data_IF_093586314553
#
_entry.id   IF_093586314553
#
_cell.length_a   1.000
_cell.length_b   1.000
_cell.length_c   1.000
_cell.angle_alpha   90.00
_cell.angle_beta   90.00
_cell.angle_gamma   90.00
#
_symmetry.space_group_name_H-M   'P 1'
#
loop_
_entity.id
_entity.type
_entity.pdbx_description
1 polymer ?
#
# COMPACT_ATOMS: atom_id res chain seq x y z
N UNK A 1 -10.33 6.86 -39.76
CA UNK A 1 -8.87 7.54 -40.05
C UNK A 1 -7.84 6.88 -39.01
N UNK A 2 -6.55 6.54 -39.10
CA UNK A 2 -5.79 5.20 -38.40
C UNK A 2 -4.91 6.76 -37.93
N UNK A 3 -4.51 6.64 -36.57
CA UNK A 3 -3.30 7.97 -36.53
C UNK A 3 -1.95 7.31 -35.17
N UNK A 4 -1.86 6.02 -35.96
CA UNK A 4 -0.98 5.17 -35.16
C UNK A 4 -0.35 3.68 -36.06
N UNK A 5 0.87 3.28 -36.16
CA UNK A 5 1.22 2.42 -36.46
C UNK A 5 2.63 1.77 -35.63
N UNK A 6 3.09 0.50 -35.79
CA UNK A 6 4.01 -0.05 -35.41
C UNK A 6 5.01 -1.00 -36.01
N UNK A 7 6.18 -0.37 -35.69
CA UNK A 7 7.91 -0.90 -36.08
C UNK A 7 8.28 -1.86 -35.63
N UNK A 8 8.74 -3.08 -35.56
CA UNK A 8 9.62 -3.63 -35.32
C UNK A 8 10.29 -4.70 -36.17
N UNK A 9 11.71 -5.10 -35.91
CA UNK A 9 12.57 -6.03 -36.77
C UNK A 9 12.48 -7.46 -36.85
N UNK A 10 11.56 -8.05 -36.15
CA UNK A 10 10.78 -9.42 -36.66
C UNK A 10 9.75 -9.09 -36.25
N UNK A 11 8.77 -9.47 -37.46
CA UNK A 11 7.61 -9.56 -37.95
C UNK A 11 7.15 -10.41 -36.73
N UNK A 12 6.20 -9.13 -35.72
CA UNK A 12 5.43 -9.94 -34.48
C UNK A 12 4.51 -11.41 -34.69
N UNK A 13 4.65 -12.20 -34.13
CA UNK A 13 4.06 -13.40 -34.41
C UNK A 13 2.43 -12.71 -33.98
N UNK A 14 1.27 -13.34 -34.70
CA UNK A 14 -0.19 -12.95 -34.46
C UNK A 14 -0.39 -11.13 -34.66
N UNK A 15 0.16 -10.59 -36.15
CA UNK A 15 0.13 -9.03 -36.58
C UNK A 15 -1.51 -8.70 -36.03
N UNK A 16 -1.69 -7.72 -35.30
CA UNK A 16 -2.52 -6.82 -35.33
C UNK A 16 -2.56 -5.92 -37.19
N UNK A 17 -3.45 -5.51 -37.10
CA UNK A 17 -3.38 -4.74 -38.86
C UNK A 17 -2.58 -3.25 -38.54
N UNK A 18 -1.97 -3.08 -37.91
CA UNK A 18 -1.47 -2.00 -37.67
C UNK A 18 0.15 -1.94 -37.79
N UNK A 19 0.69 -3.20 -38.42
CA UNK A 19 2.10 -3.00 -38.49
C UNK A 19 2.68 -2.27 -39.82
N UNK A 20 3.66 -1.40 -39.67
CA UNK A 20 3.82 -0.52 -40.75
C UNK A 20 5.08 -0.90 -41.51
N UNK A 21 6.10 -1.47 -40.14
CA UNK A 21 7.60 -2.11 -41.03
C UNK A 21 8.92 -2.57 -39.79
N UNK A 22 10.18 -2.03 -40.54
CA UNK A 22 11.01 -2.57 -39.29
C UNK A 22 11.46 -1.23 -38.84
N UNK A 23 12.58 -1.38 -37.70
CA UNK A 23 13.24 0.30 -37.45
C UNK A 23 13.69 0.69 -38.43
N UNK A 24 14.63 0.16 -39.52
CA UNK A 24 14.60 1.26 -40.56
C UNK A 24 13.99 1.65 -41.49
N UNK A 25 12.87 1.28 -41.23
CA UNK A 25 11.29 1.94 -42.81
C UNK A 25 11.30 3.35 -41.82
N UNK A 26 11.33 2.66 -39.77
CA UNK A 26 10.49 3.67 -38.83
C UNK A 26 11.59 5.39 -39.09
N UNK A 27 12.87 4.96 -39.47
CA UNK A 27 13.75 6.48 -39.45
C UNK A 27 13.11 6.82 -40.40
N UNK A 28 13.23 5.97 -42.33
CA UNK A 28 13.41 6.80 -42.99
C UNK A 28 12.03 7.59 -43.32
N UNK A 29 10.87 6.90 -42.24
CA UNK A 29 9.34 7.89 -42.48
C UNK A 29 9.77 8.89 -41.57
N UNK A 30 10.29 8.56 -40.69
CA UNK A 30 10.72 10.19 -39.70
C UNK A 30 11.57 10.97 -40.33
N UNK A 31 12.68 10.92 -41.19
CA UNK A 31 13.32 11.77 -41.97
C UNK A 31 12.44 11.97 -42.91
N UNK A 32 11.54 11.41 -43.56
CA UNK A 32 10.82 12.15 -44.70
C UNK A 32 9.36 12.97 -43.83
N UNK A 33 9.37 13.58 -43.16
CA UNK A 33 8.35 14.54 -41.88
C UNK A 33 6.81 13.56 -41.93
N UNK A 34 7.05 11.95 -42.07
CA UNK A 34 5.55 11.58 -41.94
C UNK A 34 5.48 11.26 -40.68
N UNK A 35 6.13 11.48 -40.00
CA UNK A 35 5.86 10.81 -38.19
C UNK A 35 6.86 11.98 -37.23
N UNK A 36 5.76 12.08 -36.88
CA UNK A 36 6.34 13.52 -35.18
C UNK A 36 6.41 12.78 -34.17
N UNK A 37 6.06 11.81 -33.28
CA UNK A 37 6.33 11.18 -32.56
C UNK A 37 6.41 9.80 -32.28
N UNK A 38 7.74 9.36 -31.84
CA UNK A 38 7.87 7.75 -31.87
C UNK A 38 7.73 7.69 -29.91
N UNK A 39 7.05 6.69 -30.04
CA UNK A 39 7.28 6.25 -28.76
C UNK A 39 7.69 4.33 -29.02
N UNK A 40 8.96 4.69 -28.17
CA UNK A 40 9.62 3.17 -27.95
C UNK A 40 9.50 2.47 -26.61
N UNK A 41 8.48 1.27 -26.92
CA UNK A 41 8.15 0.54 -26.09
C UNK A 41 9.11 -0.96 -25.66
N UNK A 42 10.04 -0.63 -26.07
CA UNK A 42 11.49 -2.24 -25.84
C UNK A 42 11.90 -2.09 -25.03
N UNK A 43 12.08 -3.37 -24.11
CA UNK A 43 13.13 -3.42 -22.89
C UNK A 43 14.16 -3.11 -23.33
N UNK A 44 14.32 -2.82 -21.76
CA UNK A 44 15.80 -1.63 -21.28
C UNK A 44 16.85 -2.89 -21.39
N UNK A 45 16.90 -4.33 -21.38
CA UNK A 45 17.77 -5.10 -21.55
C UNK A 45 18.48 -4.82 -23.29
N UNK A 46 17.90 -4.23 -23.90
CA UNK A 46 18.48 -4.30 -25.26
C UNK A 46 19.13 -2.68 -25.47
N UNK A 47 19.59 -2.33 -24.73
CA UNK A 47 20.44 -1.34 -24.37
C UNK A 47 20.77 -0.37 -25.35
N UNK A 48 21.89 -0.72 -25.77
CA UNK A 48 22.82 -0.74 -27.43
C UNK A 48 21.50 -0.71 -28.47
N UNK A 49 20.84 -1.09 -27.94
CA UNK A 49 19.57 -0.91 -30.05
C UNK A 49 19.03 -0.06 -29.71
N UNK A 50 18.44 0.56 -28.49
CA UNK A 50 17.45 1.75 -28.12
C UNK A 50 18.63 2.95 -28.16
N UNK A 51 19.82 2.90 -27.86
CA UNK A 51 20.46 3.71 -28.25
C UNK A 51 20.93 3.96 -29.56
N UNK A 52 21.20 3.25 -30.17
CA UNK A 52 21.53 3.18 -31.65
C UNK A 52 20.05 4.02 -32.17
N UNK A 53 19.01 3.41 -31.85
CA UNK A 53 17.56 3.56 -32.68
C UNK A 53 17.10 5.56 -32.24
N UNK A 54 18.08 5.96 -30.84
CA UNK A 54 17.41 7.30 -30.60
C UNK A 54 18.72 8.12 -31.31
N UNK A 55 19.72 7.30 -31.60
CA UNK A 55 20.97 8.57 -32.42
C UNK A 55 20.85 8.10 -34.06
N UNK A 56 20.17 7.37 -34.50
CA UNK A 56 19.17 7.64 -35.97
C UNK A 56 18.35 8.28 -36.00
N UNK A 57 17.30 8.68 -34.86
CA UNK A 57 16.15 9.84 -35.06
C UNK A 57 16.39 10.89 -34.49
N UNK A 58 17.89 11.06 -33.87
CA UNK A 58 18.13 12.79 -33.17
C UNK A 58 18.22 13.48 -34.51
N UNK A 59 18.89 13.39 -35.57
CA UNK A 59 18.64 13.95 -37.09
C UNK A 59 17.59 14.41 -37.76
N UNK A 60 16.28 14.03 -36.88
CA UNK A 60 14.72 14.16 -37.64
C UNK A 60 13.83 15.31 -36.47
N UNK A 61 13.02 15.56 -37.00
CA UNK A 61 12.11 16.48 -36.42
C UNK A 61 11.14 16.00 -35.42
N UNK A 62 11.46 14.85 -35.39
CA UNK A 62 9.89 13.77 -34.38
C UNK A 62 10.97 13.85 -33.07
N UNK A 63 9.72 14.21 -31.82
CA UNK A 63 9.58 13.71 -30.82
C UNK A 63 9.93 12.00 -30.43
N UNK A 64 10.75 11.76 -29.63
CA UNK A 64 11.34 10.58 -29.35
C UNK A 64 10.71 10.08 -27.64
N UNK A 65 9.79 9.43 -27.60
CA UNK A 65 9.41 9.15 -26.07
C UNK A 65 9.75 7.83 -25.70
N UNK A 66 10.04 7.65 -24.70
CA UNK A 66 10.12 6.36 -24.22
C UNK A 66 9.20 5.90 -23.10
N UNK A 67 8.28 4.71 -23.62
CA UNK A 67 7.77 4.00 -22.70
C UNK A 67 8.40 3.19 -21.62
N UNK A 68 7.94 3.59 -20.14
CA UNK A 68 9.09 2.61 -19.26
C UNK A 68 8.12 1.42 -18.93
N UNK A 69 8.68 0.21 -18.81
CA UNK A 69 8.37 -0.04 -18.20
C UNK A 69 7.72 -0.34 -16.83
N UNK A 70 7.04 -1.22 -15.92
CA UNK A 70 6.72 -0.74 -14.45
C UNK A 70 7.66 -1.06 -13.49
N UNK A 71 8.90 -1.74 -13.89
CA UNK A 71 10.04 -1.80 -13.13
C UNK A 71 10.67 -0.54 -13.24
N UNK A 72 11.10 -0.02 -14.35
CA UNK A 72 11.28 1.15 -15.15
C UNK A 72 11.44 2.34 -14.60
N UNK A 73 9.36 1.92 -14.36
CA UNK A 73 8.81 3.33 -13.82
C UNK A 73 8.99 3.98 -12.19
N UNK A 74 9.20 1.88 -11.47
CA UNK A 74 9.43 2.34 -10.47
C UNK A 74 10.39 3.18 -9.95
N UNK A 75 11.71 2.25 -10.46
CA UNK A 75 12.99 3.21 -10.41
C UNK A 75 13.14 4.55 -10.83
N UNK A 76 11.94 5.23 -11.45
CA UNK A 76 12.60 6.23 -12.24
C UNK A 76 11.41 7.18 -11.02
N UNK A 77 10.75 6.93 -10.32
CA UNK A 77 10.16 6.92 -9.36
C UNK A 77 10.43 7.14 -7.80
N UNK A 78 11.58 6.12 -8.28
CA UNK A 78 12.46 6.17 -6.41
C UNK A 78 13.65 7.28 -6.46
N UNK A 79 13.53 7.65 -4.89
CA UNK A 79 14.79 8.84 -5.01
C UNK A 79 16.10 7.60 -4.93
N UNK A 80 16.85 8.59 -5.78
CA UNK A 80 18.10 7.75 -5.81
C UNK A 80 18.84 8.05 -4.57
N UNK A 81 18.98 6.96 -3.77
CA UNK A 81 19.88 7.14 -2.72
C UNK A 81 21.55 7.11 -3.41
N UNK A 82 22.66 7.86 -2.13
CA UNK A 82 23.57 7.86 -2.65
C UNK A 82 24.56 6.70 -1.58
N UNK A 83 25.36 5.33 -1.82
CA UNK A 83 25.82 4.71 -1.19
C UNK A 83 27.19 4.80 -1.38
N UNK A 84 27.99 5.62 -0.98
CA UNK A 84 29.30 5.53 -0.73
C UNK A 84 30.15 5.96 -1.85
N UNK A 85 29.49 7.09 -2.19
CA UNK A 85 29.83 7.88 -4.34
C UNK A 85 29.25 6.86 -5.10
N UNK A 86 28.18 6.14 -5.11
CA UNK A 86 27.32 5.14 -5.89
C UNK A 86 26.08 5.88 -5.72
N UNK A 87 25.58 6.18 -7.05
CA UNK A 87 23.92 5.69 -7.36
C UNK A 87 23.46 4.76 -7.13
N UNK A 88 22.86 4.69 -5.71
CA UNK A 88 21.91 3.37 -5.64
C UNK A 88 19.88 3.70 -5.87
N UNK A 89 19.29 3.09 -6.80
CA UNK A 89 18.28 2.85 -6.74
C UNK A 89 17.49 1.83 -5.92
N UNK A 90 16.98 2.06 -5.04
CA UNK A 90 15.68 1.22 -4.07
C UNK A 90 14.79 0.42 -5.00
N UNK A 91 14.72 -1.08 -5.25
CA UNK A 91 13.44 -1.40 -5.75
C UNK A 91 12.51 -1.81 -5.37
N UNK A 92 12.71 -2.03 -3.79
CA UNK A 92 11.31 -1.96 -3.06
C UNK A 92 11.12 -0.20 -2.00
N UNK A 93 10.94 0.47 -2.14
CA UNK A 93 10.87 1.65 -1.46
C UNK A 93 9.56 1.73 -0.55
N UNK A 94 9.67 2.06 0.83
CA UNK A 94 8.74 2.16 1.37
C UNK A 94 7.80 3.52 1.29
N UNK A 95 6.69 3.19 1.01
CA UNK A 95 5.87 4.54 0.02
C UNK A 95 5.93 5.51 1.28
N UNK A 96 5.90 5.66 2.54
CA UNK A 96 6.31 6.57 3.89
C UNK A 96 7.51 7.11 3.90
N UNK A 97 8.36 7.25 3.23
CA UNK A 97 9.85 7.62 3.61
C UNK A 97 9.34 9.07 3.40
N UNK A 98 10.58 10.16 4.70
CA UNK A 98 10.41 11.24 4.33
C UNK A 98 9.14 12.18 5.29
N UNK A 99 9.17 13.21 4.62
CA UNK A 99 8.38 14.36 4.97
C UNK A 99 6.85 14.10 4.79
N UNK A 100 6.42 13.15 3.79
CA UNK A 100 4.88 12.49 3.78
C UNK A 100 5.03 11.59 4.83
N UNK A 101 5.61 11.22 5.70
CA UNK A 101 5.35 10.16 6.85
C UNK A 101 5.03 11.30 8.03
N UNK A 102 5.95 12.69 7.80
CA UNK A 102 5.57 14.03 9.23
C UNK A 102 4.14 13.98 8.76
N UNK A 103 3.83 14.31 7.95
CA UNK A 103 2.39 15.34 7.01
C UNK A 103 1.73 14.50 7.94
N UNK A 104 1.39 13.01 7.00
CA UNK A 104 0.67 11.81 7.64
C UNK A 104 0.30 11.89 9.08
N UNK A 105 1.39 12.00 9.71
CA UNK A 105 1.68 11.91 11.07
C UNK A 105 1.14 13.20 12.02
N UNK A 106 0.82 14.29 11.34
CA UNK A 106 0.45 15.41 11.72
C UNK A 106 -0.98 15.44 11.55
N UNK A 107 -1.32 14.84 10.57
CA UNK A 107 -2.93 14.47 10.27
C UNK A 107 -3.42 13.72 10.72
N UNK A 108 -3.17 12.44 11.24
CA UNK A 108 -3.43 11.35 12.49
C UNK A 108 -3.65 12.01 13.83
N UNK A 109 -2.78 12.75 14.28
CA UNK A 109 -2.95 13.39 15.42
C UNK A 109 -4.01 14.63 15.90
N UNK A 110 -3.88 15.03 14.69
CA UNK A 110 -5.32 16.41 14.77
C UNK A 110 -6.28 15.79 14.34
N UNK A 111 -6.54 14.94 13.34
CA UNK A 111 -7.67 13.90 13.15
C UNK A 111 -8.27 13.12 14.20
N UNK A 112 -7.10 12.06 14.64
CA UNK A 112 -7.54 11.51 15.99
C UNK A 112 -8.27 12.32 17.48
N UNK A 113 -7.89 13.17 17.44
CA UNK A 113 -7.76 14.15 18.58
C UNK A 113 -9.13 14.48 18.04
N UNK A 114 -9.65 15.87 17.17
CA UNK A 114 -10.39 16.15 16.63
C UNK A 114 -12.00 14.55 17.24
N UNK A 115 -11.67 13.45 16.72
CA UNK A 115 -12.73 12.51 16.65
C UNK A 115 -12.89 12.10 17.92
N UNK A 116 -11.68 12.10 19.10
CA UNK A 116 -11.64 11.52 20.30
C UNK A 116 -12.89 12.79 21.32
N UNK A 117 -12.37 13.78 21.12
CA UNK A 117 -13.03 14.64 21.69
C UNK A 117 -14.55 14.73 21.22
N UNK A 118 -15.17 14.68 20.02
CA UNK A 118 -16.64 14.46 19.46
C UNK A 118 -17.28 13.36 20.00
N UNK A 119 -16.39 12.21 20.35
CA UNK A 119 -17.11 11.31 21.12
C UNK A 119 -16.83 10.55 22.38
N UNK A 120 -16.10 11.48 22.96
CA UNK A 120 -16.06 11.46 24.33
C UNK A 120 -17.37 11.16 25.39
N UNK A 121 -18.21 11.48 24.78
CA UNK A 121 -19.70 11.87 25.68
C UNK A 121 -19.86 9.81 25.57
N UNK A 122 -19.73 9.85 24.30
CA UNK A 122 -20.37 8.12 24.02
C UNK A 122 -19.35 7.07 24.57
N UNK A 123 -17.83 7.46 24.20
CA UNK A 123 -17.03 6.48 24.37
C UNK A 123 -17.38 6.30 26.50
N UNK A 124 -17.79 7.63 27.42
CA UNK A 124 -18.03 7.75 28.81
C UNK A 124 -19.25 7.06 28.85
N UNK A 125 -20.48 6.85 28.20
CA UNK A 125 -21.73 6.24 27.94
C UNK A 125 -21.36 4.75 27.76
N UNK A 126 -20.39 4.62 26.82
CA UNK A 126 -19.84 2.96 26.65
C UNK A 126 -19.25 2.42 27.92
N UNK A 127 -18.78 2.83 28.10
CA UNK A 127 -17.56 3.10 29.14
C UNK A 127 -18.69 2.73 30.84
N UNK A 128 -19.60 3.20 31.02
CA UNK A 128 -20.66 2.77 31.98
C UNK A 128 -21.34 1.65 31.42
N UNK A 129 -22.32 1.67 30.94
CA UNK A 129 -22.72 0.06 30.00
C UNK A 129 -21.69 -1.06 30.17
N UNK A 130 -20.75 -0.96 30.01
CA UNK A 130 -19.37 -2.07 29.88
C UNK A 130 -19.43 -2.31 31.41
N UNK A 131 -19.31 -1.36 32.43
CA UNK A 131 -18.62 -1.25 33.68
C UNK A 131 -19.90 -1.94 34.33
N UNK A 132 -20.94 -1.85 33.84
CA UNK A 132 -22.52 -1.98 34.62
C UNK A 132 -22.75 -3.56 34.30
N UNK A 133 -22.48 -4.41 33.05
CA UNK A 133 -22.72 -5.87 32.21
C UNK A 133 -22.20 -6.29 32.72
N UNK A 134 -20.61 -6.02 33.44
CA UNK A 134 -19.92 -7.40 33.84
C UNK A 134 -18.72 -6.29 34.74
N UNK A 135 -18.75 -7.73 36.24
CA UNK A 135 -17.14 -7.12 36.84
C UNK A 135 -15.57 -7.02 36.30
N UNK A 136 -15.19 -6.07 35.89
CA UNK A 136 -13.46 -6.24 35.11
C UNK A 136 -13.36 -4.57 35.02
N UNK A 137 -12.27 -4.57 34.34
CA UNK A 137 -11.60 -3.08 33.55
C UNK A 137 -12.38 -2.91 32.09
N UNK A 138 -13.02 -1.79 31.82
CA UNK A 138 -13.86 -1.29 31.02
C UNK A 138 -12.93 -1.45 29.46
N UNK A 139 -11.35 -1.19 29.54
CA UNK A 139 -10.78 -1.47 28.63
C UNK A 139 -10.23 -2.47 28.30
N UNK A 140 -10.31 -3.55 27.31
CA UNK A 140 -9.70 -4.62 26.93
C UNK A 140 -8.40 -3.87 25.97
N UNK A 141 -7.26 -4.86 26.06
CA UNK A 141 -6.22 -4.92 25.06
C UNK A 141 -5.49 -5.61 24.37
N UNK A 142 -5.23 -5.64 22.79
CA UNK A 142 -5.12 -6.92 22.24
C UNK A 142 -3.74 -6.81 21.62
N UNK A 143 -2.46 -7.99 21.71
CA UNK A 143 -1.68 -7.88 20.84
C UNK A 143 -1.68 -8.13 19.21
N UNK A 144 -1.13 -7.00 18.30
CA UNK A 144 -1.52 -7.24 17.09
C UNK A 144 0.38 -6.72 16.59
N UNK A 145 0.19 -7.11 15.75
CA UNK A 145 1.48 -6.31 14.43
C UNK A 145 0.96 -5.30 13.75
N UNK A 146 1.49 -4.49 13.98
CA UNK A 146 1.67 -2.94 13.53
C UNK A 146 2.79 -2.64 12.80
N UNK A 147 2.99 -1.51 12.46
CA UNK A 147 4.10 -1.32 11.47
C UNK A 147 5.69 -1.87 11.38
N UNK A 148 6.18 -2.41 10.08
CA UNK A 148 7.18 -2.73 10.66
C UNK A 148 8.09 -4.56 11.31
N UNK A 149 6.06 -4.42 11.35
CA UNK A 149 6.06 -6.18 12.75
C UNK A 149 5.96 -5.96 13.83
N UNK A 150 6.44 -4.91 14.21
CA UNK A 150 6.49 -4.35 15.67
C UNK A 150 5.26 -4.43 16.56
N UNK A 151 4.84 -5.49 17.49
CA UNK A 151 4.01 -5.83 18.10
C UNK A 151 2.99 -4.20 19.37
N UNK A 152 2.02 -4.33 18.89
CA UNK A 152 1.59 -2.80 19.04
C UNK A 152 0.38 -3.82 20.32
N UNK A 153 -0.20 -3.11 21.18
CA UNK A 153 -1.36 -3.16 21.91
C UNK A 153 -2.33 -2.33 21.50
N UNK A 154 -3.02 -2.86 20.96
CA UNK A 154 -4.83 -2.65 20.21
C UNK A 154 -5.61 -2.59 21.36
N UNK A 155 -6.31 -1.37 21.73
CA UNK A 155 -7.48 -0.67 22.37
C UNK A 155 -8.58 -1.37 22.02
N UNK A 156 -9.67 -1.92 23.05
CA UNK A 156 -11.03 -2.15 22.77
C UNK A 156 -11.48 -1.97 23.67
N UNK A 157 -13.42 -1.85 23.89
CA UNK A 157 -13.92 -1.72 25.00
C UNK A 157 -14.30 -3.06 25.38
N UNK A 158 -14.08 -3.69 26.42
CA UNK A 158 -14.53 -5.19 26.81
C UNK A 158 -16.16 -5.46 26.18
N UNK A 159 -15.85 -6.52 25.91
CA UNK A 159 -17.06 -7.01 24.92
C UNK A 159 -17.81 -8.47 25.69
N UNK A 160 -16.30 -9.19 26.25
CA UNK A 160 -16.57 -10.57 26.75
C UNK A 160 -16.78 -10.56 28.23
N UNK A 161 -17.32 -11.53 29.05
CA UNK A 161 -17.11 -11.93 30.64
C UNK A 161 -15.78 -12.70 30.57
N UNK A 162 -15.29 -12.95 31.23
CA UNK A 162 -14.08 -13.97 31.48
C UNK A 162 -12.76 -12.79 32.04
N UNK A 163 -11.70 -13.28 32.83
CA UNK A 163 -10.61 -13.30 33.18
C UNK A 163 -9.89 -14.24 33.55
N UNK A 164 -9.44 -15.59 32.50
CA UNK A 164 -8.81 -16.66 32.93
C UNK A 164 -7.23 -16.56 32.36
N UNK A 165 -6.55 -16.61 33.14
CA UNK A 165 -5.29 -16.31 32.43
C UNK A 165 -4.80 -17.64 31.21
N UNK A 166 -5.25 -17.79 30.40
CA UNK A 166 -5.06 -19.03 29.77
C UNK A 166 -3.74 -18.54 28.68
N UNK A 167 -2.60 -18.94 28.34
CA UNK A 167 -1.60 -18.34 27.59
C UNK A 167 -1.93 -19.12 26.04
N UNK A 168 -3.07 -19.21 25.94
CA UNK A 168 -3.43 -19.65 24.85
C UNK A 168 -4.69 -18.77 24.38
N UNK A 169 -5.16 -17.84 23.79
CA UNK A 169 -5.85 -16.64 22.98
C UNK A 169 -7.17 -17.59 21.96
N UNK A 170 -7.80 -18.42 22.45
CA UNK A 170 -8.96 -18.88 21.72
C UNK A 170 -9.64 -17.72 20.96
N UNK A 171 -9.90 -18.04 19.87
CA UNK A 171 -10.64 -16.71 18.57
C UNK A 171 -12.22 -17.21 19.66
N UNK A 172 -13.26 -15.92 19.31
CA UNK A 172 -14.51 -16.38 19.66
C UNK A 172 -15.39 -17.08 18.50
N UNK A 173 -16.37 -18.17 18.87
CA UNK A 173 -16.83 -18.81 17.86
C UNK A 173 -18.28 -17.83 17.26
N UNK A 174 -18.93 -18.48 16.63
CA UNK A 174 -20.31 -17.53 16.44
C UNK A 174 -21.04 -18.14 17.64
N UNK A 175 -21.69 -16.99 18.46
CA UNK A 175 -22.69 -17.01 19.93
C UNK A 175 -21.43 -17.20 21.02
N UNK A 176 -20.25 -17.14 20.67
CA UNK A 176 -19.51 -17.58 21.74
C UNK A 176 -20.26 -16.97 23.02
N UNK A 177 -20.33 -17.85 24.31
CA UNK A 177 -21.12 -17.89 25.70
C UNK A 177 -20.64 -16.74 26.48
N UNK A 178 -19.21 -16.59 26.24
CA UNK A 178 -18.37 -15.46 27.24
C UNK A 178 -19.13 -13.71 26.55
N UNK A 179 -19.87 -13.54 25.46
CA UNK A 179 -20.14 -12.22 24.68
C UNK A 179 -21.30 -11.95 25.48
N UNK A 180 -21.46 -10.48 26.54
CA UNK A 180 -22.06 -9.93 27.28
C UNK A 180 -23.33 -9.50 26.31
N UNK A 181 -24.26 -9.65 26.47
CA UNK A 181 -25.54 -8.76 26.00
C UNK A 181 -25.08 -7.15 25.43
N UNK A 182 -24.63 -6.29 26.35
CA UNK A 182 -23.79 -5.16 25.75
C UNK A 182 -22.34 -5.25 25.08
N UNK A 183 -21.63 -6.29 25.35
CA UNK A 183 -20.92 -6.38 23.66
C UNK A 183 -20.78 -7.20 22.66
N UNK A 184 -22.24 -7.82 22.60
CA UNK A 184 -22.91 -8.59 21.52
C UNK A 184 -23.16 -7.17 20.45
N UNK A 185 -24.27 -6.07 21.04
CA UNK A 185 -24.16 -4.43 20.40
C UNK A 185 -22.93 -3.96 20.12
N UNK A 186 -21.84 -3.89 21.42
CA UNK A 186 -20.72 -3.06 20.68
C UNK A 186 -20.20 -3.33 19.73
N UNK A 187 -20.15 -4.95 19.50
CA UNK A 187 -19.33 -5.60 18.52
C UNK A 187 -19.97 -5.64 16.74
N UNK A 188 -21.43 -5.68 16.99
CA UNK A 188 -21.94 -5.70 15.89
C UNK A 188 -21.86 -4.11 15.39
N UNK A 189 -22.08 -3.09 16.13
CA UNK A 189 -21.73 -2.01 15.92
C UNK A 189 -20.20 -0.98 15.84
N UNK A 190 -19.43 -2.20 15.70
CA UNK A 190 -17.98 -1.85 15.82
C UNK A 190 -18.03 -0.85 17.11
N UNK A 191 -18.34 -0.44 17.96
CA UNK A 191 -18.01 0.70 18.95
C UNK A 191 -17.24 0.15 19.90
N UNK A 192 -17.08 -1.11 20.07
CA UNK A 192 -15.93 -1.53 20.44
C UNK A 192 -14.21 -1.36 20.04
N UNK A 193 -14.39 -0.75 19.08
CA UNK A 193 -13.30 -0.24 18.64
C UNK A 193 -13.11 1.20 18.36
N UNK A 194 -13.71 1.88 19.45
CA UNK A 194 -13.59 3.42 19.07
C UNK A 194 -12.13 3.81 20.04
N UNK A 195 -11.74 3.07 21.37
CA UNK A 195 -10.74 3.20 21.93
C UNK A 195 -9.18 3.38 21.07
N UNK A 196 -9.51 2.17 19.77
CA UNK A 196 -8.25 2.09 19.38
C UNK A 196 -7.77 3.93 18.47
N UNK A 197 -8.99 4.85 18.52
CA UNK A 197 -8.10 6.19 18.33
C UNK A 197 -6.98 6.80 19.07
N UNK A 198 -7.20 6.24 20.49
CA UNK A 198 -5.86 6.63 21.53
C UNK A 198 -4.88 5.73 20.78
N UNK A 199 -4.62 4.29 20.34
CA UNK A 199 -3.49 4.44 19.19
C UNK A 199 -3.16 5.09 18.69
N UNK A 200 -4.03 5.36 17.68
CA UNK A 200 -3.16 6.29 16.34
C UNK A 200 -2.46 8.10 17.55
N UNK A 201 -3.18 8.71 18.11
CA UNK A 201 -2.49 9.06 19.35
C UNK A 201 -0.98 8.54 19.56
N UNK A 202 -1.01 7.58 20.12
CA UNK A 202 0.08 6.75 20.41
C UNK A 202 1.14 6.50 19.86
N UNK A 203 0.76 6.60 18.11
CA UNK A 203 1.79 6.20 17.18
C UNK A 203 1.71 4.72 16.87
N UNK A 204 1.07 4.00 17.39
CA UNK A 204 0.89 2.42 17.25
C UNK A 204 0.07 2.24 16.08
N UNK A 205 -1.08 3.07 15.16
CA UNK A 205 -1.82 2.95 14.25
C UNK A 205 -2.10 4.72 13.58
N UNK A 206 -2.20 4.29 12.48
CA UNK A 206 -3.08 5.43 11.37
C UNK A 206 -4.20 5.24 11.57
N UNK A 207 -5.10 6.60 11.25
CA UNK A 207 -6.40 6.84 11.21
C UNK A 207 -7.13 5.69 9.63
N UNK A 208 -6.04 6.06 8.62
CA UNK A 208 -6.17 5.51 7.41
C UNK A 208 -4.76 4.65 7.06
N UNK A 209 -4.96 3.25 7.16
CA UNK A 209 -3.58 2.36 6.86
C UNK A 209 -4.22 0.47 6.93
N UNK A 210 -3.04 -0.08 6.79
CA UNK A 210 -3.89 -1.48 6.92
C UNK A 210 -4.38 -2.12 8.14
N UNK A 211 -4.81 -2.80 8.03
CA UNK A 211 -5.21 -3.13 9.59
C UNK A 211 -4.40 -3.95 10.15
N UNK A 212 -4.52 -3.79 11.44
CA UNK A 212 -3.01 -4.84 12.06
C UNK A 212 -3.63 -6.46 12.25
N UNK A 213 -2.74 -7.07 11.77
CA UNK A 213 -2.98 -8.59 12.03
C UNK A 213 -3.02 -9.57 13.49
N UNK A 214 -3.53 -10.05 13.39
CA UNK A 214 -4.13 -10.89 14.92
C UNK A 214 -2.00 -11.85 15.02
N UNK A 215 -1.33 -11.86 16.02
CA UNK A 215 -0.11 -12.60 16.14
C UNK A 215 -0.08 -13.81 16.06
N UNK A 216 -1.35 -14.50 16.37
CA UNK A 216 -1.49 -15.87 16.12
C UNK A 216 -1.54 -16.93 14.90
N UNK A 217 -1.69 -15.76 13.94
CA UNK A 217 -1.57 -16.51 12.01
C UNK A 217 -0.62 -15.79 11.36
N UNK A 218 0.31 -15.01 12.10
CA UNK A 218 1.38 -14.56 11.05
C UNK A 218 2.53 -15.54 10.88
N UNK A 219 2.40 -16.39 12.03
CA UNK A 219 3.50 -17.32 12.11
C UNK A 219 3.29 -17.99 11.67
N UNK A 220 2.49 -18.70 11.39
CA UNK A 220 1.99 -20.36 10.76
C UNK A 220 1.77 -19.68 8.73
N UNK A 221 1.76 -18.34 8.58
CA UNK A 221 1.53 -18.20 6.82
C UNK A 221 3.19 -17.66 6.61
N UNK A 222 3.62 -17.33 7.24
CA UNK A 222 5.34 -16.55 6.73
C UNK A 222 6.12 -17.99 6.45
N UNK A 223 5.70 -18.86 6.56
CA UNK A 223 6.26 -19.95 6.05
C UNK A 223 5.50 -20.73 4.32
N UNK A 224 4.41 -20.20 4.05
CA UNK A 224 3.62 -20.80 3.12
C UNK A 224 4.12 -19.78 1.99
N UNK A 225 4.48 -18.66 1.89
CA UNK A 225 5.15 -17.45 1.10
C UNK A 225 6.43 -17.89 0.96
N UNK A 226 6.45 -18.48 -0.49
CA UNK A 226 7.77 -18.63 -1.42
C UNK A 226 8.13 -17.31 -1.81
N UNK A 227 9.02 -16.43 -1.94
CA UNK A 227 9.14 -15.09 -2.48
C UNK A 227 9.45 -15.15 -3.85
#
# INVERSE_FOLDING_TARGET
MKWWAFYHDPKPGGVSNDWAGNLQQLVEDAKAGKIHNVYIAMQMCDGARVKKLVHQLADTTCSVLLIPDVFTFNILHSRIEEMNGVPVVPLYDTPLSGVNRLLKRAEDIVLATLILLLISPVLCCIALAVKLSSPGPVIFRQTRYGMDGKPIKVWKFRSMKVMENDKVVTQATQNDPRVTKVGNFLRRTSLDELPQFINVLTGGMSIVGPRPHAVAHNEQYRQLIEG
#
